data_IF_395800124701
#
_entry.id   IF_395800124701
#
_cell.length_a   1.000
_cell.length_b   1.000
_cell.length_c   1.000
_cell.angle_alpha   90.00
_cell.angle_beta   90.00
_cell.angle_gamma   90.00
#
_symmetry.space_group_name_H-M   'P 1'
#
loop_
_entity.id
_entity.type
_entity.pdbx_description
1 polymer ?
#
# COMPACT_ATOMS: atom_id res chain seq x y z
N UNK A 1 20.55 -1.48 -1.56
CA UNK A 1 20.04 -3.30 -1.81
C UNK A 1 20.28 -3.54 -3.54
N UNK A 2 20.12 -4.63 -3.68
CA UNK A 2 20.24 -5.36 -4.28
C UNK A 2 19.28 -5.80 -5.19
N UNK A 3 19.58 -5.17 -6.51
CA UNK A 3 18.43 -4.97 -7.49
C UNK A 3 17.71 -6.09 -8.39
N UNK A 4 16.69 -6.82 -8.32
CA UNK A 4 16.62 -8.02 -8.68
C UNK A 4 15.83 -7.60 -10.37
N UNK A 5 15.77 -8.30 -11.08
CA UNK A 5 15.38 -8.33 -12.42
C UNK A 5 14.29 -9.78 -12.70
N UNK A 6 13.00 -9.07 -12.94
CA UNK A 6 11.64 -9.59 -12.55
C UNK A 6 11.39 -9.32 -14.24
N UNK A 7 10.32 -10.58 -14.63
CA UNK A 7 9.82 -10.39 -15.96
C UNK A 7 7.93 -11.00 -15.83
N UNK A 8 7.34 -9.96 -16.38
CA UNK A 8 6.42 -10.24 -16.06
C UNK A 8 5.23 -10.00 -17.60
N UNK A 9 4.13 -10.13 -18.07
CA UNK A 9 3.50 -10.07 -18.96
C UNK A 9 2.08 -8.78 -17.88
N UNK A 10 1.96 -7.65 -18.63
CA UNK A 10 1.39 -6.24 -18.11
C UNK A 10 0.74 -6.05 -20.05
N UNK A 11 -0.61 -5.49 -19.39
CA UNK A 11 -1.30 -4.81 -20.25
C UNK A 11 -0.98 -3.65 -21.12
N UNK A 12 -0.99 -3.77 -22.17
CA UNK A 12 -0.49 -2.49 -23.21
C UNK A 12 -1.05 -1.36 -22.85
N UNK A 13 -1.49 -0.87 -22.46
CA UNK A 13 -2.35 0.46 -22.05
C UNK A 13 -1.87 1.14 -21.09
N UNK A 14 -1.97 -0.09 -20.10
CA UNK A 14 -0.85 0.07 -18.37
C UNK A 14 0.79 0.17 -18.42
N UNK A 15 1.28 -0.79 -19.40
CA UNK A 15 2.56 -0.22 -20.19
C UNK A 15 3.12 1.00 -20.50
N UNK A 16 2.00 1.60 -21.31
CA UNK A 16 2.05 3.37 -21.76
C UNK A 16 1.95 4.04 -21.04
N UNK A 17 1.07 4.14 -20.18
CA UNK A 17 0.67 5.25 -19.11
C UNK A 17 1.97 5.19 -17.84
N UNK A 18 2.27 3.91 -17.78
CA UNK A 18 3.62 3.77 -16.80
C UNK A 18 4.87 4.25 -17.97
N UNK A 19 4.95 4.17 -18.89
CA UNK A 19 6.31 5.30 -19.57
C UNK A 19 5.69 6.45 -19.39
N UNK A 20 4.41 7.36 -19.82
CA UNK A 20 4.23 8.22 -19.79
C UNK A 20 4.39 9.38 -18.88
N UNK A 21 4.20 8.59 -17.75
CA UNK A 21 4.10 8.83 -16.66
C UNK A 21 5.62 8.89 -15.68
N UNK A 22 6.43 8.32 -16.14
CA UNK A 22 8.21 7.98 -15.61
C UNK A 22 8.90 9.62 -16.50
N UNK A 23 8.24 9.98 -17.93
CA UNK A 23 8.81 10.82 -18.20
C UNK A 23 8.30 12.13 -17.83
N UNK A 24 7.21 11.86 -17.56
CA UNK A 24 6.57 13.18 -17.11
C UNK A 24 7.18 13.91 -15.54
N UNK A 25 7.07 12.62 -14.76
CA UNK A 25 8.23 12.67 -13.52
C UNK A 25 9.61 12.92 -14.00
N UNK A 26 10.23 12.68 -15.08
CA UNK A 26 11.60 12.59 -15.20
C UNK A 26 12.49 11.31 -14.32
N UNK A 27 11.60 10.29 -14.09
CA UNK A 27 11.84 8.84 -13.34
C UNK A 27 12.70 7.93 -14.20
N UNK A 28 13.27 7.31 -13.92
CA UNK A 28 13.78 5.45 -14.67
C UNK A 28 12.31 4.55 -14.66
N UNK A 29 11.70 4.28 -15.02
CA UNK A 29 10.94 2.93 -14.85
C UNK A 29 11.25 1.49 -14.21
N UNK A 30 12.24 1.35 -13.78
CA UNK A 30 13.15 0.99 -12.40
C UNK A 30 12.34 1.50 -11.62
N UNK A 31 12.67 2.62 -11.01
CA UNK A 31 12.28 3.66 -10.06
C UNK A 31 11.25 3.63 -9.73
N UNK A 32 10.26 3.96 -10.84
CA UNK A 32 8.91 4.25 -10.76
C UNK A 32 8.04 2.68 -10.26
N UNK A 33 8.76 2.32 -10.71
CA UNK A 33 7.79 0.38 -10.72
C UNK A 33 8.27 -0.17 -8.85
N UNK A 34 9.65 0.30 -8.17
CA UNK A 34 9.73 -0.16 -7.61
C UNK A 34 9.10 0.87 -6.37
N UNK A 35 9.03 2.09 -6.68
CA UNK A 35 7.62 2.58 -5.70
C UNK A 35 6.51 2.20 -5.75
N UNK A 36 5.91 2.13 -6.88
CA UNK A 36 4.51 1.60 -6.73
C UNK A 36 4.80 -0.22 -6.55
N UNK A 37 5.55 -0.72 -6.37
CA UNK A 37 5.34 -2.16 -5.92
C UNK A 37 5.13 -2.02 -4.34
N UNK A 38 6.41 -1.04 -3.65
CA UNK A 38 6.33 -0.86 -2.31
C UNK A 38 5.30 -0.48 -1.81
N UNK A 39 4.54 0.89 -2.79
CA UNK A 39 3.17 1.42 -2.07
C UNK A 39 1.75 0.59 -2.47
N UNK A 40 1.72 -0.36 -3.20
CA UNK A 40 1.02 -1.38 -3.53
C UNK A 40 0.92 -2.92 -2.33
N UNK A 41 1.83 -3.07 -1.67
CA UNK A 41 2.16 -3.70 -0.70
C UNK A 41 2.10 -3.02 0.65
N UNK A 42 2.24 -1.67 0.89
CA UNK A 42 1.90 -1.11 2.50
C UNK A 42 0.87 -1.08 2.45
N UNK A 43 -0.09 -0.16 1.14
CA UNK A 43 -1.16 0.14 1.10
C UNK A 43 -2.32 -1.37 1.50
N UNK A 44 -1.99 -2.32 1.02
CA UNK A 44 -2.84 -3.90 0.98
C UNK A 44 -2.66 -4.70 2.56
N UNK A 45 -1.24 -4.01 2.60
CA UNK A 45 -0.87 -4.68 4.73
C UNK A 45 -1.89 -3.77 5.44
N UNK A 46 -1.97 -2.07 5.36
CA UNK A 46 -2.18 -1.25 6.26
C UNK A 46 -4.33 -1.50 6.19
N UNK A 47 -4.43 -2.76 5.30
CA UNK A 47 -6.17 -2.63 5.43
C UNK A 47 -6.28 -4.03 6.15
N UNK A 48 -5.43 -4.78 6.60
CA UNK A 48 -5.22 -5.63 8.07
C UNK A 48 -4.93 -4.93 9.49
N UNK A 49 -4.00 -4.31 9.73
CA UNK A 49 -3.53 -3.61 10.40
C UNK A 49 -4.57 -2.00 10.68
N UNK A 50 -5.35 -1.79 10.54
CA UNK A 50 -6.21 -0.99 10.52
C UNK A 50 -7.50 -1.41 11.10
N UNK A 51 -7.71 -2.65 10.75
CA UNK A 51 -8.81 -3.30 11.65
C UNK A 51 -8.19 -4.06 12.56
N UNK A 52 -6.88 -4.19 13.03
CA UNK A 52 -6.61 -4.47 14.48
C UNK A 52 -7.06 -3.67 15.20
N UNK A 53 -6.37 -2.47 14.76
CA UNK A 53 -6.29 -1.47 15.76
C UNK A 53 -8.04 -0.72 15.70
N UNK A 54 -8.50 -0.85 14.91
CA UNK A 54 -10.36 -0.43 15.27
C UNK A 54 -10.46 -1.43 16.26
N UNK A 55 -10.43 -2.76 15.74
CA UNK A 55 -11.08 -3.68 16.78
C UNK A 55 -11.02 -3.46 18.32
N UNK A 56 -9.09 -3.26 18.51
CA UNK A 56 -8.58 -2.67 19.53
C UNK A 56 -9.58 -1.65 20.30
N UNK A 57 -9.70 -1.10 19.62
CA UNK A 57 -10.56 0.55 19.64
C UNK A 57 -11.65 0.40 20.09
N UNK A 58 -12.88 -0.61 19.35
CA UNK A 58 -13.43 -1.06 19.80
C UNK A 58 -13.36 -1.90 21.49
N UNK A 59 -13.09 -2.51 21.53
CA UNK A 59 -12.83 -2.82 23.05
C UNK A 59 -12.59 -2.14 24.11
N UNK A 60 -11.51 -1.37 23.88
CA UNK A 60 -11.35 -0.40 24.84
C UNK A 60 -12.16 0.69 25.04
N UNK A 61 -13.02 0.82 24.39
CA UNK A 61 -14.55 1.86 23.99
C UNK A 61 -15.29 1.20 25.07
N UNK A 62 -15.84 -0.40 24.69
CA UNK A 62 -16.35 -1.35 25.47
C UNK A 62 -16.19 -1.53 26.61
N UNK A 63 -15.03 -1.50 27.20
CA UNK A 63 -14.76 -1.77 28.79
C UNK A 63 -14.61 -0.36 29.62
N UNK A 64 -14.27 0.80 28.69
CA UNK A 64 -14.64 2.12 29.47
C UNK A 64 -16.25 2.66 29.36
N UNK A 65 -17.02 2.16 28.79
CA UNK A 65 -18.66 1.98 28.54
C UNK A 65 -19.04 1.11 30.19
N UNK A 66 -18.36 0.19 30.47
CA UNK A 66 -18.96 -0.84 31.33
C UNK A 66 -18.49 -0.23 32.66
N UNK A 67 -17.30 0.56 31.93
CA UNK A 67 -16.57 1.52 33.64
C UNK A 67 -17.57 2.15 33.98
N UNK A 68 -17.73 3.21 32.91
CA UNK A 68 -18.72 4.69 33.84
C UNK A 68 -19.80 4.16 33.62
N UNK A 69 -20.64 3.07 33.75
CA UNK A 69 -22.37 2.88 33.97
C UNK A 69 -22.12 2.55 35.12
N UNK A 70 -21.41 2.20 35.95
CA UNK A 70 -21.11 2.07 37.44
C UNK A 70 -21.09 3.16 38.36
#
# INVERSE_FOLDING_TARGET
>A
MASIKISSKVEQNEWKALQDLARESHQSISGLLTEAIGDYVRKRRLRPEVLDHLDDSMQENEDLGRRLAK
#
